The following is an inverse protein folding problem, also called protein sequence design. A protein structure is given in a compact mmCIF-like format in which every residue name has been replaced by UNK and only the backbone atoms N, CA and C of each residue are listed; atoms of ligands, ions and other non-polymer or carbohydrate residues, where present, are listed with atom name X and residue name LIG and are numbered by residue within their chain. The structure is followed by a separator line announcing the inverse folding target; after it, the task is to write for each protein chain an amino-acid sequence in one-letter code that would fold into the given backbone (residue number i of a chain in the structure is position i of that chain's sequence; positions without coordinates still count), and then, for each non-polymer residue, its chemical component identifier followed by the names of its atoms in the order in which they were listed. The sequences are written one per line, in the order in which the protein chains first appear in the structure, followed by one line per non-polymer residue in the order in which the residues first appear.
data_IF_659806978628
#
_entry.id   IF_659806978628
#
_cell.length_a   1.000
_cell.length_b   1.000
_cell.length_c   1.000
_cell.angle_alpha   90.00
_cell.angle_beta   90.00
_cell.angle_gamma   90.00
#
_symmetry.space_group_name_H-M   'P 1'
#
loop_
_entity.id
_entity.type
_entity.pdbx_description
1 polymer ?
#
# COMPACT_ATOMS: atom_id res chain seq x y z
N UNK A 1 17.50 -7.40 25.00
CA UNK A 1 18.80 -8.17 24.79
C UNK A 1 20.25 -6.88 24.93
N UNK A 2 21.20 -6.92 25.44
CA UNK A 2 22.12 -6.15 24.81
C UNK A 2 22.82 -6.42 23.77
N UNK A 3 23.01 -5.30 22.77
CA UNK A 3 23.70 -5.42 21.33
C UNK A 3 24.95 -4.88 21.56
N UNK A 4 25.63 -6.15 21.54
CA UNK A 4 27.47 -5.49 21.44
C UNK A 4 27.92 -5.30 20.02
N UNK A 5 28.71 -4.21 20.53
CA UNK A 5 28.80 -3.32 19.53
C UNK A 5 30.28 -3.75 18.80
N UNK A 6 30.65 -3.94 17.46
CA UNK A 6 31.01 -4.38 16.28
C UNK A 6 30.69 -3.78 14.63
N UNK A 7 30.36 -2.09 14.74
CA UNK A 7 30.48 -1.30 13.76
C UNK A 7 29.04 -1.66 12.92
N UNK A 8 28.21 -3.04 13.32
CA UNK A 8 26.82 -2.92 12.69
C UNK A 8 25.66 -1.33 13.01
N UNK A 9 25.08 -0.60 12.37
CA UNK A 9 24.61 0.56 12.33
C UNK A 9 23.16 -0.19 12.19
N UNK A 10 22.49 -0.71 12.88
CA UNK A 10 20.70 -1.57 13.35
C UNK A 10 19.66 -0.20 12.99
N UNK A 11 18.67 -0.37 12.89
CA UNK A 11 17.44 0.16 13.11
C UNK A 11 16.51 -0.11 13.45
N UNK A 12 15.85 -0.06 14.61
CA UNK A 12 15.21 -0.64 15.15
C UNK A 12 14.16 -0.38 15.34
N UNK A 13 12.65 -0.93 14.82
CA UNK A 13 11.46 -0.61 13.97
C UNK A 13 10.54 -1.24 14.57
N UNK A 14 9.47 -0.80 14.47
CA UNK A 14 8.08 -1.41 15.22
C UNK A 14 7.77 -2.97 14.57
N UNK A 15 7.90 -3.81 15.58
CA UNK A 15 7.68 -5.48 14.79
C UNK A 15 6.13 -5.53 14.82
N UNK A 16 5.63 -5.80 13.51
CA UNK A 16 4.00 -5.88 13.07
C UNK A 16 4.15 -7.63 13.02
N UNK A 17 3.41 -8.03 13.96
CA UNK A 17 2.86 -9.98 14.10
C UNK A 17 2.54 -10.22 13.26
N UNK A 18 3.56 -11.52 12.66
CA UNK A 18 2.24 -11.94 11.43
C UNK A 18 1.74 -13.26 11.91
N UNK A 19 2.30 -13.73 13.14
CA UNK A 19 1.77 -15.46 13.47
C UNK A 19 0.35 -15.52 14.36
N UNK A 20 -0.01 -16.47 14.53
CA UNK A 20 -1.12 -16.48 15.31
C UNK A 20 -1.50 -15.96 16.38
N UNK A 21 -2.89 -14.79 16.37
CA UNK A 21 -2.41 -14.22 17.48
C UNK A 21 -2.98 -14.76 18.97
N UNK A 22 -2.01 -14.35 19.99
CA UNK A 22 -2.61 -15.01 21.33
C UNK A 22 -3.64 -14.06 22.27
N UNK A 23 -3.95 -13.24 21.56
CA UNK A 23 -5.03 -12.50 22.26
C UNK A 23 -5.92 -11.66 21.37
N UNK A 24 -7.11 -11.09 21.56
CA UNK A 24 -7.55 -10.42 20.37
C UNK A 24 -7.44 -8.46 20.42
N UNK A 25 -6.46 -8.83 20.97
CA UNK A 25 -5.81 -6.86 21.34
C UNK A 25 -4.29 -7.33 20.78
N UNK A 26 -3.90 -8.25 20.05
CA UNK A 26 -2.79 -8.09 19.01
C UNK A 26 -3.00 -8.31 17.44
N UNK A 27 -2.78 -7.14 16.61
CA UNK A 27 -3.35 -7.21 15.28
C UNK A 27 -2.83 -8.38 14.83
N UNK A 28 -3.26 -9.49 13.76
CA UNK A 28 -2.58 -10.25 13.04
C UNK A 28 -1.86 -9.44 11.55
N UNK A 29 -0.96 -8.95 11.42
CA UNK A 29 -0.04 -8.50 10.38
C UNK A 29 -0.20 -9.58 8.84
N UNK A 30 -0.14 -8.97 7.84
CA UNK A 30 -0.44 -10.00 6.60
C UNK A 30 -0.11 -9.27 5.57
N UNK A 31 1.54 -10.20 4.63
CA UNK A 31 1.56 -9.64 3.50
C UNK A 31 0.59 -9.81 2.58
N UNK A 32 0.69 -7.75 2.14
CA UNK A 32 -0.67 -7.97 1.06
C UNK A 32 -0.23 -8.86 -0.24
N UNK A 33 1.52 -9.07 -0.63
CA UNK A 33 1.35 -9.60 -2.22
C UNK A 33 2.61 -10.10 -1.67
N UNK A 34 3.18 -11.34 -2.23
CA UNK A 34 4.61 -12.18 -2.09
C UNK A 34 5.00 -10.69 -3.62
N UNK A 35 6.84 -11.17 -3.24
CA UNK A 35 7.40 -10.14 -4.04
C UNK A 35 7.39 -11.19 -5.56
N UNK A 36 7.83 -10.54 -6.82
CA UNK A 36 7.60 -11.00 -8.19
C UNK A 36 8.79 -12.40 -7.88
N UNK A 37 9.05 -13.39 -8.66
CA UNK A 37 9.83 -14.01 -9.07
C UNK A 37 10.65 -14.15 -10.27
N UNK A 38 11.64 -15.24 -10.39
CA UNK A 38 12.09 -14.74 -11.73
C UNK A 38 11.28 -15.50 -12.94
N UNK A 39 10.00 -16.32 -12.58
CA UNK A 39 9.06 -16.57 -13.78
C UNK A 39 8.08 -15.75 -13.81
N UNK A 40 7.73 -14.52 -12.94
CA UNK A 40 6.54 -13.75 -12.81
C UNK A 40 6.57 -13.01 -13.58
N UNK A 41 7.88 -12.14 -13.66
CA UNK A 41 8.65 -10.79 -13.86
C UNK A 41 7.76 -9.58 -14.01
N UNK A 42 8.41 -8.62 -13.18
CA UNK A 42 8.31 -7.34 -12.63
C UNK A 42 7.01 -7.19 -11.83
N UNK A 43 6.12 -8.11 -11.95
CA UNK A 43 4.73 -8.10 -10.80
C UNK A 43 4.53 -8.87 -9.67
N UNK A 44 4.19 -8.23 -8.77
CA UNK A 44 3.69 -9.17 -7.52
C UNK A 44 2.91 -9.85 -7.79
N UNK A 45 2.88 -10.98 -6.87
CA UNK A 45 2.24 -11.95 -6.85
C UNK A 45 1.38 -12.40 -6.03
N UNK A 46 0.16 -12.36 -6.24
CA UNK A 46 -1.11 -12.72 -5.24
C UNK A 46 -1.95 -14.07 -5.54
N UNK A 47 -1.46 -14.77 -4.09
CA UNK A 47 -2.67 -16.34 -4.35
C UNK A 47 -3.73 -16.05 -5.03
N UNK A 48 -4.01 -17.37 -5.39
CA UNK A 48 -4.91 -17.26 -6.85
C UNK A 48 -6.38 -17.14 -5.93
N UNK A 49 -6.45 -17.27 -4.23
CA UNK A 49 -7.92 -17.26 -3.76
C UNK A 49 -7.78 -16.33 -3.03
N UNK A 50 -6.57 -15.16 -2.84
CA UNK A 50 -6.79 -14.05 -2.09
C UNK A 50 -7.69 -12.80 -2.50
N UNK A 51 -8.91 -13.03 -1.31
CA UNK A 51 -9.96 -11.92 -1.89
C UNK A 51 -10.03 -11.08 -0.86
N UNK A 52 -10.60 -9.98 -1.09
CA UNK A 52 -10.45 -8.74 -0.04
C UNK A 52 -12.07 -8.28 0.11
N UNK A 53 -12.30 -8.11 1.13
CA UNK A 53 -13.49 -7.37 1.40
C UNK A 53 -14.16 -6.24 1.57
N UNK A 54 -14.74 -4.84 1.23
CA UNK A 54 -14.66 -4.09 0.84
C UNK A 54 -14.20 -3.48 1.97
N UNK A 55 -14.18 -3.16 3.29
CA UNK A 55 -13.74 -2.32 4.31
C UNK A 55 -12.26 -3.06 4.22
N UNK A 56 -11.59 -4.14 3.76
CA UNK A 56 -10.01 -4.18 3.48
C UNK A 56 -9.75 -3.36 2.75
N UNK A 57 -9.93 -3.07 1.37
CA UNK A 57 -9.53 -2.45 0.13
C UNK A 57 -9.75 -0.85 0.63
N UNK A 58 -11.00 -0.54 1.57
CA UNK A 58 -10.85 0.75 1.54
C UNK A 58 -9.81 1.07 2.74
N UNK A 59 -9.72 0.47 3.84
CA UNK A 59 -8.58 0.67 4.82
C UNK A 59 -7.39 0.84 3.77
N UNK A 60 -6.55 -0.33 2.71
CA UNK A 60 -5.71 -0.20 2.44
C UNK A 60 -5.77 0.88 1.19
N UNK A 61 -6.48 1.38 0.65
CA UNK A 61 -5.93 2.76 -0.15
C UNK A 61 -6.15 4.04 0.52
N UNK A 62 -7.13 3.77 1.66
CA UNK A 62 -6.66 4.95 2.77
C UNK A 62 -5.57 5.28 3.49
N UNK A 63 -5.07 4.38 4.17
CA UNK A 63 -3.97 4.15 4.77
C UNK A 63 -2.56 4.17 3.48
N UNK A 64 -2.34 3.72 2.65
CA UNK A 64 -1.29 4.07 1.97
C UNK A 64 -1.33 5.15 0.87
N UNK A 65 -2.61 5.69 0.71
CA UNK A 65 -2.82 7.25 -0.12
C UNK A 65 -2.40 8.15 1.25
N UNK A 66 -2.92 8.16 2.43
CA UNK A 66 -2.45 8.91 3.63
C UNK A 66 -0.93 9.07 3.41
N UNK A 67 -0.44 7.53 3.53
CA UNK A 67 1.05 7.88 3.90
C UNK A 67 1.61 8.61 2.73
N UNK A 68 1.48 8.00 1.26
CA UNK A 68 2.40 8.74 0.15
C UNK A 68 2.12 10.11 0.19
N UNK A 69 0.96 10.58 0.80
CA UNK A 69 0.81 12.23 0.81
C UNK A 69 1.67 12.60 1.69
N UNK A 70 1.73 12.02 2.61
CA UNK A 70 2.62 12.94 4.35
C UNK A 70 4.46 12.09 4.02
N UNK A 71 4.23 11.20 3.32
CA UNK A 71 5.71 11.54 2.54
C UNK A 71 6.35 12.68 1.29
N UNK A 72 5.37 12.56 0.25
CA UNK A 72 5.65 13.87 -0.63
C UNK A 72 5.36 14.76 0.27
N UNK A 73 4.44 15.50 1.00
CA UNK A 73 5.03 16.39 1.88
C UNK A 73 6.10 16.57 2.50
N UNK A 74 6.98 16.01 3.07
CA UNK A 74 8.29 15.87 3.72
C UNK A 74 8.78 15.80 2.56
N UNK A 75 9.00 15.62 1.44
CA UNK A 75 9.79 15.81 0.16
C UNK A 75 10.83 14.53 -0.12
N UNK A 76 9.97 12.83 0.71
CA UNK A 76 10.29 11.56 0.08
C UNK A 76 9.38 10.82 -0.77
N UNK A 77 10.23 10.39 -1.56
CA UNK A 77 9.59 9.03 -2.50
C UNK A 77 9.85 8.14 -1.56
N UNK A 78 8.63 7.18 -2.02
CA UNK A 78 9.20 6.06 -1.33
C UNK A 78 10.06 5.30 -2.52
N UNK A 79 9.34 5.41 -3.89
CA UNK A 79 10.61 4.71 -4.87
C UNK A 79 9.85 3.12 -5.47
N UNK A 80 8.96 2.72 -4.56
CA UNK A 80 8.73 0.75 -4.52
C UNK A 80 7.39 0.54 -4.01
N UNK A 81 6.20 1.50 -4.28
CA UNK A 81 4.60 1.30 -3.77
C UNK A 81 4.31 0.12 -4.53
N UNK A 82 4.67 -1.20 -4.23
CA UNK A 82 4.06 -2.37 -4.33
C UNK A 82 3.56 -3.19 -3.07
N UNK A 83 2.39 -4.55 -3.57
CA UNK A 83 1.76 -5.55 -2.42
C UNK A 83 2.67 -5.85 -1.61
N UNK A 84 3.88 -6.34 -2.46
CA UNK A 84 4.79 -6.41 -1.34
C UNK A 84 5.43 -6.12 -0.32
N UNK A 85 5.28 -5.05 -0.49
CA UNK A 85 6.10 -3.28 0.61
C UNK A 85 4.70 -3.36 1.59
N UNK A 86 3.73 -3.77 1.58
CA UNK A 86 2.53 -3.60 2.42
C UNK A 86 1.83 -4.11 2.85
N UNK A 87 2.09 -4.14 4.20
CA UNK A 87 1.34 -5.13 5.48
C UNK A 87 0.13 -4.65 5.67
N UNK A 88 -1.19 -5.75 5.92
CA UNK A 88 -2.29 -5.13 6.31
C UNK A 88 -3.01 -5.95 7.26
N UNK A 89 -3.94 -5.66 8.06
CA UNK A 89 -4.85 -6.47 9.10
C UNK A 89 -6.19 -7.22 8.09
N UNK A 90 -6.10 -8.40 8.31
CA UNK A 90 -7.10 -8.02 7.73
C UNK A 90 -8.80 -8.12 8.84
N UNK A 91 -10.09 -8.00 8.32
CA UNK A 91 -11.07 -7.92 8.82
C UNK A 91 -11.86 -9.24 9.97
N UNK A 92 -11.31 -8.73 11.02
CA UNK A 92 -12.45 -10.01 11.69
C UNK A 92 -12.65 -9.62 13.01
N UNK A 93 -14.24 -10.07 13.44
CA UNK A 93 -14.94 -9.74 14.37
C UNK A 93 -14.06 -8.43 15.76
N UNK A 94 -14.63 -7.61 15.55
CA UNK A 94 -14.36 -6.65 16.47
C UNK A 94 -12.24 -6.06 15.96
N UNK A 95 -12.12 -6.10 14.91
CA UNK A 95 -10.67 -6.01 14.28
C UNK A 95 -10.91 -4.59 13.62
N UNK A 96 -11.09 -3.61 13.34
CA UNK A 96 -10.78 -3.09 11.60
C UNK A 96 -9.71 -3.27 11.22
N UNK A 97 -9.44 -3.43 9.66
CA UNK A 97 -8.37 -3.52 8.84
C UNK A 97 -8.04 -1.95 8.33
N UNK A 98 -6.59 -2.22 8.81
CA UNK A 98 -5.62 -1.53 8.43
C UNK A 98 -4.08 -1.47 7.34
N UNK A 99 -3.74 -0.63 7.01
CA UNK A 99 -2.47 -0.64 6.22
C UNK A 99 -0.92 0.23 6.84
N UNK A 100 0.18 -0.80 6.76
CA UNK A 100 1.46 0.26 6.83
C UNK A 100 2.29 -0.49 5.40
N UNK A 101 2.76 0.93 4.84
CA UNK A 101 3.41 0.71 3.98
C UNK A 101 5.11 0.46 4.48
N UNK A 102 5.98 -0.46 4.17
CA UNK A 102 6.82 -0.52 4.99
C UNK A 102 8.14 -1.00 3.22
N UNK A 103 9.25 -0.89 3.64
CA UNK A 103 10.29 -1.27 3.01
C UNK A 103 10.87 0.08 2.34
N UNK A 104 11.39 1.08 3.00
CA UNK A 104 12.21 2.09 2.30
C UNK A 104 13.56 2.19 1.55
N UNK A 105 13.92 0.90 1.09
CA UNK A 105 15.20 0.54 1.00
C UNK A 105 15.54 0.97 -0.61
N UNK A 106 14.02 1.89 -0.79
CA UNK A 106 14.31 2.65 -2.52
C UNK A 106 14.08 4.08 -2.63
N UNK A 107 14.03 4.27 -1.22
CA UNK A 107 13.27 5.38 -0.81
C UNK A 107 14.35 6.56 -0.64
N UNK A 108 14.33 7.87 -1.12
CA UNK A 108 14.84 9.24 -1.49
C UNK A 108 14.99 10.16 -1.10
N UNK A 109 15.32 11.06 -1.09
CA UNK A 109 14.64 12.71 -0.91
C UNK A 109 14.75 13.64 -1.91
N UNK A 110 13.87 14.27 -1.97
CA UNK A 110 13.79 15.55 -3.29
C UNK A 110 13.32 16.68 -3.04
N UNK A 111 13.89 17.38 -3.47
CA UNK A 111 13.15 18.79 -3.73
C UNK A 111 11.65 19.00 -3.93
N UNK A 112 11.10 19.66 -2.83
CA UNK A 112 9.46 19.79 -3.91
C UNK A 112 9.38 20.62 -4.17
N UNK A 113 10.43 22.30 -3.98
CA UNK A 113 10.15 23.56 -4.79
C UNK A 113 10.29 23.17 -5.86
N UNK A 114 11.18 22.31 -6.75
CA UNK A 114 12.11 22.15 -8.04
C UNK A 114 10.77 21.31 -8.84
N UNK A 115 9.95 22.25 -9.28
CA UNK A 115 8.24 21.51 -9.76
C UNK A 115 8.51 21.10 -10.73
N UNK A 116 9.19 20.75 -11.79
CA UNK A 116 9.16 19.70 -13.27
C UNK A 116 9.30 18.77 -13.09
N UNK A 117 10.81 18.26 -12.02
CA UNK A 117 11.32 17.32 -11.27
C UNK A 117 10.72 16.51 -10.20
N UNK A 118 10.09 17.42 -9.39
CA UNK A 118 9.45 17.14 -8.46
C UNK A 118 8.01 16.47 -8.93
N UNK A 119 7.37 17.24 -9.57
CA UNK A 119 6.09 16.62 -10.52
C UNK A 119 6.14 15.45 -11.19
N UNK A 120 7.48 15.06 -11.40
CA UNK A 120 7.50 13.35 -12.32
C UNK A 120 8.26 12.69 -11.16
N UNK A 121 8.34 13.18 -10.42
CA UNK A 121 8.71 11.63 -9.02
C UNK A 121 7.23 11.46 -8.39
N UNK A 122 6.61 13.00 -8.24
CA UNK A 122 5.26 12.53 -7.67
C UNK A 122 4.05 11.61 -8.95
N UNK A 123 4.59 12.07 -9.93
CA UNK A 123 3.40 11.37 -11.28
C UNK A 123 3.93 10.00 -11.53
N UNK A 124 5.17 9.78 -11.56
CA UNK A 124 5.70 7.78 -10.97
C UNK A 124 5.15 7.44 -9.95
N UNK A 125 5.12 7.97 -8.59
CA UNK A 125 4.65 7.08 -7.53
C UNK A 125 3.25 7.03 -7.57
N UNK A 126 2.32 8.43 -8.10
CA UNK A 126 1.15 8.27 -8.44
C UNK A 126 0.48 7.11 -9.24
N UNK A 127 1.18 6.83 -10.19
CA UNK A 127 1.06 5.79 -10.55
C UNK A 127 1.13 4.49 -10.57
N UNK A 128 2.19 4.07 -9.44
CA UNK A 128 2.14 2.79 -8.87
C UNK A 128 0.95 2.86 -7.57
N UNK A 129 0.41 4.06 -6.88
CA UNK A 129 -0.40 3.77 -6.52
C UNK A 129 -1.92 3.40 -7.40
N UNK A 130 -1.81 3.99 -8.33
CA UNK A 130 -3.31 3.30 -9.40
C UNK A 130 -3.18 2.22 -10.25
N UNK A 131 -1.79 2.07 -10.04
CA UNK A 131 -2.10 0.04 -10.33
C UNK A 131 -2.24 -0.85 -8.76
N UNK A 132 -1.45 -0.17 -7.74
CA UNK A 132 -1.84 -0.80 -6.79
C UNK A 132 -3.60 -0.98 -6.66
N UNK A 133 -4.21 0.04 -6.36
CA UNK A 133 -6.07 0.04 -6.23
C UNK A 133 -6.47 -0.38 -7.42
N UNK A 134 -5.70 -0.78 -8.84
CA UNK A 134 -6.76 -1.84 -9.98
C UNK A 134 -6.23 -3.06 -9.15
N UNK A 135 -5.67 -3.74 -8.59
CA UNK A 135 -4.96 -4.63 -8.33
C UNK A 135 -5.87 -5.02 -7.13
N UNK A 136 -6.32 -4.34 -6.35
CA UNK A 136 -7.51 -4.60 -5.10
C UNK A 136 -8.63 -4.78 -5.75
N UNK A 137 -9.50 -3.56 -6.49
CA UNK A 137 -10.22 -4.10 -7.01
C UNK A 137 -10.53 -5.14 -7.85
N UNK A 138 -9.80 -5.69 -8.69
CA UNK A 138 -9.63 -7.27 -9.21
C UNK A 138 -10.04 -8.41 -8.17
N UNK A 139 -9.73 -8.12 -6.82
CA UNK A 139 -9.67 -8.97 -5.88
C UNK A 139 -11.42 -8.88 -5.33
N UNK A 140 -11.91 -8.05 -5.27
CA UNK A 140 -12.83 -8.01 -4.16
C UNK A 140 -13.61 -9.27 -4.19
N UNK A 141 -14.20 -9.37 -2.76
CA UNK A 141 -15.14 -11.24 -2.90
C UNK A 141 -16.08 -11.42 -3.49
N UNK A 142 -16.56 -12.44 -4.31
CA UNK A 142 -17.46 -12.51 -5.06
C UNK A 142 -18.71 -12.54 -3.84
N UNK A 143 -20.06 -12.12 -4.35
CA UNK A 143 -21.29 -11.67 -4.24
C UNK A 143 -21.21 -10.24 -2.74
N UNK A 144 -20.46 -9.93 -3.08
CA UNK A 144 -20.18 -8.01 -2.41
C UNK A 144 -20.91 -7.77 -3.15
N UNK A 145 -20.50 -7.98 -4.80
CA UNK A 145 -21.11 -6.84 -5.47
C UNK A 145 -22.81 -6.70 -6.01
N UNK A 146 -23.97 -7.73 -4.81
CA UNK A 146 -25.38 -7.40 -4.85
C UNK A 146 -25.88 -5.87 -4.20
N UNK A 147 -24.77 -5.65 -3.61
CA UNK A 147 -25.07 -4.28 -2.67
C UNK A 147 -24.86 -3.04 -3.42
N UNK A 148 -25.64 -1.78 -3.41
CA UNK A 148 -25.29 -0.82 -4.44
C UNK A 148 -24.72 0.01 -3.90
N UNK A 149 -24.11 -0.22 -2.33
CA UNK A 149 -22.62 0.50 -1.81
C UNK A 149 -21.95 0.20 -2.45
N UNK A 150 -21.57 -1.21 -2.36
CA UNK A 150 -20.20 -2.02 -2.89
C UNK A 150 -19.92 -1.77 -4.79
N UNK A 151 -21.18 -1.15 -5.63
CA UNK A 151 -20.74 -1.06 -6.45
C UNK A 151 -20.46 0.53 -6.88
N UNK A 152 -21.06 1.57 -5.57
CA UNK A 152 -20.65 2.58 -5.99
C UNK A 152 -19.11 2.83 -5.89
N UNK A 153 -18.75 2.09 -4.40
CA UNK A 153 -16.90 2.14 -4.13
C UNK A 153 -16.69 1.95 -5.11
N UNK A 154 -16.98 1.09 -6.06
CA UNK A 154 -15.83 -0.47 -6.90
C UNK A 154 -15.76 0.73 -8.02
N UNK A 155 -16.61 1.55 -8.45
CA UNK A 155 -16.77 2.95 -9.25
C UNK A 155 -15.76 4.15 -9.06
N UNK A 156 -16.31 4.07 -8.20
CA UNK A 156 -15.10 5.34 -7.12
C UNK A 156 -13.62 4.85 -7.20
N UNK A 157 -13.18 3.77 -6.70
CA UNK A 157 -11.97 3.39 -6.60
C UNK A 157 -11.34 3.13 -8.19
N UNK A 158 -12.25 2.41 -9.15
CA UNK A 158 -11.56 2.61 -10.80
C UNK A 158 -11.47 4.09 -11.04
N UNK A 159 -12.29 4.78 -10.63
CA UNK A 159 -12.32 6.45 -11.18
C UNK A 159 -10.92 6.94 -10.75
N UNK A 160 -10.60 6.20 -9.48
CA UNK A 160 -9.23 7.02 -8.74
C UNK A 160 -8.43 6.23 -9.23
N UNK A 161 -8.10 5.16 -9.57
CA UNK A 161 -6.95 4.47 -10.22
C UNK A 161 -6.69 5.02 -11.26
N UNK A 162 -7.72 4.91 -12.47
CA UNK A 162 -7.86 6.22 -13.68
C UNK A 162 -7.14 7.07 -13.39
N UNK A 163 -7.58 8.22 -12.69
CA UNK A 163 -6.72 9.68 -12.69
C UNK A 163 -5.53 9.43 -11.78
N UNK A 164 -5.05 8.20 -10.84
CA UNK A 164 -3.65 8.41 -10.17
C UNK A 164 -2.76 7.91 -11.75
N UNK A 165 -3.67 7.16 -12.58
CA UNK A 165 -2.45 5.78 -13.68
C UNK A 165 -2.07 7.05 -15.00
N UNK A 166 -3.42 7.92 -15.68
CA UNK A 166 -3.49 9.28 -15.92
C UNK A 166 -3.09 10.49 -15.87
N UNK A 167 -2.27 10.82 -14.30
CA UNK A 167 -2.00 11.85 -14.22
C UNK A 167 -0.73 12.10 -14.95
N UNK A 168 -0.84 13.40 -15.61
CA UNK A 168 0.20 13.75 -16.07
C UNK A 168 0.48 14.79 -14.70
N UNK A 169 1.90 15.14 -15.12
CA UNK A 169 2.85 15.64 -13.91
C UNK A 169 2.08 16.67 -12.97
N UNK A 170 0.93 16.95 -13.10
CA UNK A 170 0.36 17.77 -11.98
C UNK A 170 0.28 17.22 -10.29
N UNK A 171 0.11 17.99 -9.39
CA UNK A 171 0.40 17.42 -8.06
C UNK A 171 -1.47 17.40 -7.89
N UNK A 172 -2.10 18.39 -8.87
CA UNK A 172 -3.79 18.38 -8.49
C UNK A 172 -4.69 17.31 -7.87
N UNK A 173 -4.05 16.02 -7.41
CA UNK A 173 -4.91 14.68 -7.23
C UNK A 173 -4.78 14.66 -5.61
N UNK A 174 -4.09 15.56 -4.93
CA UNK A 174 -4.32 15.18 -3.52
C UNK A 174 -4.39 16.95 -3.00
#
# INVERSE_FOLDING_TARGET
ARFTRGDSRGLVMEYLHQGPSSSADEPQWKNLADPPSFSTVTRDVYGTDVRFTVKEILAIAHDIGGALVDLHRRGVNHGDVYGHNILYVPESPGVNPRAKLGDFGASFFYDVDHEARADLIFATELKAYGHLLTELGCRLTPGARNDQDVVTMFDFLRKLASKCIDAQCSRALF
#
